data_IF_489289922359
#
_entry.id   IF_489289922359
#
_cell.length_a   1.000
_cell.length_b   1.000
_cell.length_c   1.000
_cell.angle_alpha   90.00
_cell.angle_beta   90.00
_cell.angle_gamma   90.00
#
_symmetry.space_group_name_H-M   'P 1'
#
loop_
_entity.id
_entity.type
_entity.pdbx_description
1 polymer ?
#
# COMPACT_ATOMS: atom_id res chain seq x y z
N UNK A 1 23.75 3.87 -46.05
CA UNK A 1 22.58 4.10 -45.99
C UNK A 1 21.96 3.45 -45.13
N UNK A 2 22.48 1.88 -45.08
CA UNK A 2 21.94 1.04 -44.35
C UNK A 2 22.51 1.15 -43.07
N UNK A 3 22.98 1.41 -42.30
CA UNK A 3 23.56 1.80 -40.86
C UNK A 3 22.85 3.05 -40.60
N UNK A 4 22.03 4.06 -41.39
CA UNK A 4 21.65 5.27 -40.81
C UNK A 4 20.07 4.21 -40.39
N UNK A 5 19.52 3.58 -41.48
CA UNK A 5 18.18 3.10 -41.15
C UNK A 5 18.07 1.82 -40.18
N UNK A 6 19.57 1.25 -40.07
CA UNK A 6 19.57 0.19 -38.71
C UNK A 6 19.06 0.97 -37.15
N UNK A 7 20.18 2.22 -37.32
CA UNK A 7 19.96 3.26 -35.84
C UNK A 7 18.96 4.32 -36.14
N UNK A 8 18.00 4.58 -37.06
CA UNK A 8 16.33 5.20 -36.81
C UNK A 8 15.46 3.64 -36.41
N UNK A 9 16.06 2.64 -37.37
CA UNK A 9 15.15 1.62 -36.36
C UNK A 9 15.22 1.35 -34.96
N UNK A 10 16.79 0.89 -34.51
CA UNK A 10 16.85 1.42 -33.19
C UNK A 10 16.46 2.00 -32.31
N UNK A 11 16.37 3.22 -32.45
CA UNK A 11 15.80 4.56 -31.58
C UNK A 11 14.31 4.41 -31.78
N UNK A 12 13.68 3.95 -32.98
CA UNK A 12 12.57 3.81 -33.49
C UNK A 12 11.61 2.55 -32.01
N UNK A 13 12.60 1.12 -32.14
CA UNK A 13 11.97 0.30 -31.21
C UNK A 13 12.28 0.20 -29.68
N UNK A 14 13.16 1.04 -29.33
CA UNK A 14 13.70 1.90 -27.88
C UNK A 14 12.78 2.26 -27.51
N UNK A 15 12.13 3.26 -28.04
CA UNK A 15 10.91 4.35 -27.81
C UNK A 15 9.61 2.92 -27.98
N UNK A 16 9.49 2.25 -28.64
CA UNK A 16 7.67 1.69 -28.73
C UNK A 16 8.35 0.83 -27.78
N UNK A 17 9.60 0.07 -27.21
CA UNK A 17 9.86 -1.07 -25.76
C UNK A 17 9.84 0.09 -24.76
N UNK A 18 9.83 1.21 -24.40
CA UNK A 18 9.81 2.03 -23.48
C UNK A 18 7.72 2.36 -23.28
N UNK A 19 6.97 2.64 -24.21
CA UNK A 19 5.89 3.00 -24.39
C UNK A 19 4.68 1.93 -24.21
N UNK A 20 5.46 0.50 -23.82
CA UNK A 20 4.81 -0.82 -23.86
C UNK A 20 5.47 -1.92 -22.89
N UNK A 21 5.87 -1.34 -21.83
CA UNK A 21 6.08 -2.07 -21.05
C UNK A 21 5.28 -2.13 -19.29
N UNK A 22 4.60 -3.00 -19.28
CA UNK A 22 3.95 -2.91 -17.74
C UNK A 22 5.08 -3.33 -17.19
N UNK A 23 5.05 -2.86 -15.92
CA UNK A 23 6.04 -3.15 -14.49
C UNK A 23 5.62 -4.52 -14.39
N UNK A 24 5.98 -5.49 -14.55
CA UNK A 24 6.09 -6.72 -14.26
C UNK A 24 7.38 -7.03 -13.55
N UNK A 25 7.14 -6.39 -12.01
CA UNK A 25 8.22 -7.11 -11.18
C UNK A 25 8.03 -8.86 -10.73
N UNK A 26 9.23 -9.25 -11.17
CA UNK A 26 9.45 -10.70 -11.12
C UNK A 26 10.40 -10.58 -9.65
N UNK A 27 9.39 -11.19 -8.46
CA UNK A 27 9.67 -11.00 -7.36
C UNK A 27 10.03 -12.62 -6.91
N UNK A 28 11.35 -12.89 -6.52
CA UNK A 28 12.35 -13.86 -6.15
C UNK A 28 11.50 -14.13 -4.71
N UNK A 29 10.71 -15.42 -4.98
CA UNK A 29 10.65 -15.99 -3.32
C UNK A 29 11.82 -16.88 -2.44
N UNK A 30 12.32 -15.90 -1.13
CA UNK A 30 13.58 -16.46 -0.21
C UNK A 30 13.05 -15.93 1.16
N UNK A 31 12.96 -17.22 1.32
CA UNK A 31 12.85 -17.39 3.18
C UNK A 31 13.94 -16.64 3.75
N UNK A 32 13.48 -16.09 5.18
CA UNK A 32 13.74 -15.92 5.85
C UNK A 32 13.01 -15.63 7.14
N UNK A 33 13.39 -16.40 8.61
CA UNK A 33 12.82 -16.73 9.83
C UNK A 33 13.04 -15.54 10.59
N UNK A 34 12.19 -15.43 11.79
CA UNK A 34 12.43 -14.60 12.95
C UNK A 34 12.78 -13.59 13.43
N UNK A 35 12.50 -12.73 14.20
CA UNK A 35 12.51 -12.72 15.65
C UNK A 35 11.66 -11.33 15.82
N UNK A 36 11.19 -11.66 17.15
CA UNK A 36 10.04 -10.77 17.82
C UNK A 36 10.73 -9.75 19.10
N UNK A 37 9.91 -8.84 19.50
CA UNK A 37 10.20 -8.10 20.30
C UNK A 37 9.02 -6.95 20.17
N UNK A 38 8.50 -7.36 21.82
CA UNK A 38 6.92 -6.40 22.25
C UNK A 38 7.44 -4.70 22.33
N UNK A 39 6.04 -4.57 22.90
CA UNK A 39 4.54 -4.77 23.07
C UNK A 39 4.19 -3.17 23.03
N UNK A 40 2.84 -2.26 22.17
CA UNK A 40 1.77 -1.07 22.56
C UNK A 40 1.26 -1.93 23.45
N UNK A 41 0.37 -1.12 25.14
CA UNK A 41 -0.65 -1.72 25.78
C UNK A 41 -1.49 -1.30 24.97
N UNK A 42 -2.68 -2.08 24.03
CA UNK A 42 -3.48 -1.44 23.52
C UNK A 42 -5.10 -0.57 24.06
N UNK A 43 -5.83 0.07 23.55
CA UNK A 43 -6.61 1.39 24.71
C UNK A 43 -7.76 1.00 25.22
N UNK A 44 -7.47 1.56 26.34
CA UNK A 44 -8.37 1.73 27.61
C UNK A 44 -10.03 1.09 27.36
N UNK A 45 -10.05 0.32 28.20
CA UNK A 45 -11.68 -0.27 27.95
C UNK A 45 -12.72 0.58 28.29
N UNK A 46 -13.52 0.88 27.02
CA UNK A 46 -14.64 1.51 27.42
C UNK A 46 -16.07 0.83 26.96
N UNK A 47 -16.66 0.82 28.55
CA UNK A 47 -17.65 0.01 28.53
C UNK A 47 -19.16 0.65 28.48
N UNK A 48 -19.90 0.20 27.16
CA UNK A 48 -20.64 0.67 26.90
C UNK A 48 -21.27 -0.18 26.33
N UNK A 49 -22.77 -0.51 27.09
CA UNK A 49 -24.09 -1.19 26.89
C UNK A 49 -24.14 -1.90 25.24
N UNK A 50 -24.89 -3.23 25.37
CA UNK A 50 -25.37 -4.08 23.99
C UNK A 50 -26.89 -4.12 24.25
N UNK A 51 -27.32 -3.43 23.56
CA UNK A 51 -28.65 -3.90 22.75
C UNK A 51 -28.97 -4.69 21.30
N UNK A 52 -28.44 -5.55 20.89
CA UNK A 52 -29.34 -6.51 19.42
C UNK A 52 -28.03 -6.84 18.38
N UNK A 53 -27.95 -8.06 18.83
CA UNK A 53 -27.60 -8.79 17.74
C UNK A 53 -26.71 -10.75 18.43
N UNK A 54 -27.90 -11.60 18.71
CA UNK A 54 -27.18 -12.30 20.00
C UNK A 54 -27.29 -13.88 18.83
N UNK A 55 -27.22 -14.04 17.87
CA UNK A 55 -26.63 -15.46 17.15
C UNK A 55 -25.89 -16.10 15.99
N UNK A 56 -24.78 -15.35 15.62
CA UNK A 56 -23.94 -15.61 14.72
C UNK A 56 -22.36 -15.01 15.83
N UNK A 57 -22.46 -14.51 16.25
CA UNK A 57 -21.26 -14.07 17.34
C UNK A 57 -20.63 -14.76 18.91
N UNK A 58 -21.93 -15.44 18.98
CA UNK A 58 -22.09 -15.96 20.13
C UNK A 58 -21.54 -17.44 20.29
N UNK A 59 -21.02 -17.90 18.83
CA UNK A 59 -20.62 -19.45 19.17
C UNK A 59 -18.94 -19.22 18.81
N UNK A 60 -18.21 -17.97 18.51
CA UNK A 60 -17.17 -17.32 18.57
C UNK A 60 -16.96 -17.17 19.32
N UNK A 61 -17.72 -16.31 19.99
CA UNK A 61 -17.34 -15.91 21.94
C UNK A 61 -16.91 -16.44 22.48
N UNK A 62 -16.80 -17.77 22.63
CA UNK A 62 -16.77 -19.00 23.32
C UNK A 62 -15.33 -19.00 23.70
N UNK A 63 -14.65 -18.93 22.26
CA UNK A 63 -13.47 -19.37 22.25
C UNK A 63 -12.27 -17.85 21.97
N UNK A 64 -13.19 -16.84 21.47
CA UNK A 64 -12.52 -15.45 21.09
C UNK A 64 -13.50 -14.57 21.88
N UNK A 65 -12.98 -14.59 22.96
CA UNK A 65 -14.50 -13.31 24.26
C UNK A 65 -13.76 -12.35 24.13
N UNK A 66 -12.29 -11.71 24.12
CA UNK A 66 -11.71 -11.07 23.13
C UNK A 66 -12.16 -10.06 21.85
N UNK A 67 -11.99 -10.30 20.93
CA UNK A 67 -11.98 -10.03 19.48
C UNK A 67 -13.78 -9.89 19.61
N UNK A 68 -14.31 -10.99 20.17
CA UNK A 68 -15.81 -10.85 20.12
C UNK A 68 -16.12 -9.46 20.71
N UNK A 69 -15.72 -8.98 22.09
CA UNK A 69 -16.23 -7.87 22.57
C UNK A 69 -15.66 -6.42 22.15
N UNK A 70 -14.01 -6.79 21.30
CA UNK A 70 -13.43 -5.46 20.29
C UNK A 70 -14.47 -5.19 19.15
N UNK A 71 -14.98 -6.32 18.33
CA UNK A 71 -15.93 -6.31 17.58
C UNK A 71 -17.41 -5.91 17.64
N UNK A 72 -17.60 -6.02 18.87
CA UNK A 72 -19.14 -5.69 19.56
C UNK A 72 -18.62 -3.72 19.56
N UNK A 73 -17.85 -3.55 19.51
CA UNK A 73 -17.41 -2.16 20.09
C UNK A 73 -17.13 -1.28 18.32
N UNK A 74 -16.74 -2.08 17.26
CA UNK A 74 -16.82 -1.72 16.13
C UNK A 74 -17.98 -1.16 15.30
N UNK A 75 -17.85 -0.19 14.50
CA UNK A 75 -18.75 0.47 13.55
C UNK A 75 -18.82 -0.76 12.60
N UNK A 76 -18.71 -1.96 12.29
CA UNK A 76 -18.75 -3.14 11.84
C UNK A 76 -20.05 -4.01 12.42
N UNK A 77 -19.69 -3.30 13.99
CA UNK A 77 -20.40 -4.94 14.28
C UNK A 77 -21.92 -4.88 14.23
N UNK A 78 -23.02 -4.24 13.69
CA UNK A 78 -24.56 -4.09 13.00
C UNK A 78 -24.75 -4.74 11.88
N UNK A 79 -23.25 -4.93 10.91
CA UNK A 79 -23.64 -4.76 9.46
C UNK A 79 -22.94 -5.38 8.95
N UNK A 80 -22.01 -6.30 9.66
CA UNK A 80 -21.30 -7.49 9.09
C UNK A 80 -20.80 -8.69 10.85
N UNK A 81 -20.97 -9.78 10.01
CA UNK A 81 -20.04 -10.65 10.91
C UNK A 81 -18.90 -11.43 10.70
N UNK A 82 -18.36 -12.42 11.43
CA UNK A 82 -17.02 -12.71 12.01
C UNK A 82 -17.23 -13.47 10.23
N UNK A 83 -17.63 -13.96 9.77
CA UNK A 83 -17.31 -14.51 8.52
C UNK A 83 -17.57 -14.21 7.02
N UNK A 84 -18.19 -12.44 7.22
CA UNK A 84 -17.77 -11.88 6.13
C UNK A 84 -16.35 -11.34 5.84
N UNK A 85 -15.27 -11.27 7.12
CA UNK A 85 -14.04 -10.84 6.73
C UNK A 85 -12.86 -12.01 6.44
N UNK A 86 -13.14 -13.31 7.29
CA UNK A 86 -12.30 -14.07 7.44
C UNK A 86 -12.95 -15.80 7.47
N UNK A 87 -12.46 -17.12 7.16
CA UNK A 87 -13.24 -17.96 6.81
C UNK A 87 -12.90 -18.44 8.63
N UNK A 88 -13.09 -18.95 9.50
CA UNK A 88 -13.16 -19.21 10.73
C UNK A 88 -12.95 -21.06 10.98
N UNK A 89 -12.78 -21.80 10.46
CA UNK A 89 -12.20 -22.80 10.22
C UNK A 89 -12.23 -23.38 8.93
N UNK A 90 -11.58 -22.53 8.04
CA UNK A 90 -10.83 -23.54 6.64
C UNK A 90 -9.49 -23.71 7.11
N UNK A 91 -9.57 -25.41 6.37
CA UNK A 91 -8.32 -26.11 7.51
C UNK A 91 -6.91 -26.01 6.62
N UNK A 92 -6.42 -25.39 7.48
CA UNK A 92 -4.04 -26.26 8.06
C UNK A 92 -4.58 -26.71 8.79
N UNK A 93 -4.42 -27.65 9.55
CA UNK A 93 -3.81 -28.26 10.92
C UNK A 93 -4.41 -27.33 11.97
N UNK A 94 -5.09 -27.15 12.88
CA UNK A 94 -5.51 -27.30 14.20
C UNK A 94 -4.67 -26.54 15.16
N UNK A 95 -3.56 -26.17 15.00
CA UNK A 95 -2.36 -26.20 15.48
C UNK A 95 -1.62 -25.21 15.56
N UNK A 96 -1.53 -24.51 14.25
CA UNK A 96 -0.73 -22.85 14.63
C UNK A 96 -1.41 -21.41 14.25
N UNK A 97 -0.79 -21.05 15.19
CA UNK A 97 -1.24 -19.74 15.32
C UNK A 97 -1.15 -18.86 14.17
N UNK A 98 -1.62 -18.81 12.98
CA UNK A 98 -1.52 -18.43 11.84
C UNK A 98 -2.48 -17.41 11.99
N UNK A 99 -2.41 -16.24 11.62
CA UNK A 99 -3.53 -15.25 11.51
C UNK A 99 -4.55 -15.41 10.61
N UNK A 100 -6.09 -15.75 11.14
CA UNK A 100 -7.36 -15.71 10.51
C UNK A 100 -7.29 -15.15 8.61
N UNK A 101 -6.94 -14.28 8.96
CA UNK A 101 -6.39 -13.26 7.08
C UNK A 101 -4.94 -13.33 7.28
N UNK A 102 -4.51 -13.34 5.83
CA UNK A 102 -3.25 -13.18 5.39
C UNK A 102 -3.00 -11.78 4.88
N UNK A 103 -1.82 -11.07 5.80
CA UNK A 103 -1.38 -9.81 5.67
C UNK A 103 -1.63 -8.86 4.59
N UNK A 104 -1.25 -9.98 3.47
CA UNK A 104 -1.45 -9.88 1.85
C UNK A 104 -3.23 -9.63 1.35
N UNK A 105 -4.20 -10.30 1.76
CA UNK A 105 -4.81 -10.61 1.75
C UNK A 105 -5.86 -9.38 2.33
N UNK A 106 -5.40 -8.24 3.46
CA UNK A 106 -6.17 -7.67 4.40
C UNK A 106 -6.78 -6.40 3.28
N UNK A 107 -5.53 -6.26 1.84
CA UNK A 107 -6.85 -5.15 1.07
C UNK A 107 -7.80 -5.71 0.38
N UNK A 108 -7.53 -6.78 0.21
CA UNK A 108 -8.70 -7.31 -0.48
C UNK A 108 -10.22 -7.97 0.33
N UNK A 109 -9.74 -8.05 1.25
CA UNK A 109 -10.68 -8.27 2.45
C UNK A 109 -11.32 -6.78 2.84
N UNK A 110 -10.71 -5.61 3.00
CA UNK A 110 -11.69 -4.29 2.99
C UNK A 110 -11.96 -3.92 2.10
N UNK A 111 -11.30 -4.30 1.37
CA UNK A 111 -11.59 -3.91 -0.47
C UNK A 111 -12.88 -4.38 -1.18
N UNK A 112 -13.28 -5.36 -0.50
CA UNK A 112 -14.43 -6.43 -0.89
C UNK A 112 -16.04 -5.02 -0.71
N UNK A 113 -15.42 -4.56 0.35
CA UNK A 113 -16.67 -3.25 0.57
C UNK A 113 -16.32 -1.68 0.37
N UNK A 114 -15.19 -1.82 0.47
CA UNK A 114 -14.90 -0.29 0.67
C UNK A 114 -13.92 -0.47 -0.61
N UNK A 115 -15.08 -0.16 -2.16
CA UNK A 115 -14.03 -0.17 -2.90
C UNK A 115 -13.97 0.99 -3.64
N UNK A 116 -13.91 1.38 -4.62
CA UNK A 116 -13.71 2.42 -5.54
C UNK A 116 -12.59 3.70 -4.75
N UNK A 117 -12.75 4.84 -4.33
CA UNK A 117 -11.92 5.70 -4.39
C UNK A 117 -11.13 5.47 -3.21
N UNK A 118 -11.49 4.55 -2.42
CA UNK A 118 -11.06 4.35 -0.41
C UNK A 118 -9.80 3.30 -0.97
N UNK A 119 -10.24 2.37 -2.05
CA UNK A 119 -9.27 1.02 -2.23
C UNK A 119 -8.12 1.71 -2.97
N UNK A 120 -8.51 2.29 -3.86
CA UNK A 120 -7.39 3.12 -5.49
C UNK A 120 -6.25 4.21 -4.69
N UNK A 121 -6.63 4.81 -4.05
CA UNK A 121 -6.16 5.90 -3.02
C UNK A 121 -4.94 4.92 -2.12
N UNK A 122 -5.29 3.95 -1.72
CA UNK A 122 -4.96 3.71 -0.79
C UNK A 122 -3.99 2.06 -1.24
N UNK A 123 -4.10 1.77 -2.73
CA UNK A 123 -3.00 1.28 -3.72
C UNK A 123 -1.41 1.85 -4.55
N UNK A 124 -2.42 3.17 -4.31
CA UNK A 124 -1.44 4.59 -4.58
C UNK A 124 -0.61 4.80 -3.94
N UNK A 125 -0.74 4.57 -2.49
CA UNK A 125 0.14 4.87 -1.52
C UNK A 125 1.55 3.95 -1.47
N UNK A 126 2.56 4.73 -0.56
CA UNK A 126 3.70 3.96 -0.30
C UNK A 126 3.35 2.42 0.14
N UNK A 127 2.63 2.89 1.20
CA UNK A 127 2.63 1.34 2.16
C UNK A 127 1.31 0.11 1.49
N UNK A 128 0.50 0.60 0.40
CA UNK A 128 -0.03 -0.26 -0.17
C UNK A 128 0.48 -0.79 -1.62
N UNK A 129 1.27 -0.15 -2.16
CA UNK A 129 2.65 -0.37 -2.87
C UNK A 129 3.28 -1.32 -2.54
N UNK A 130 3.86 -0.83 -1.59
CA UNK A 130 4.96 -1.99 -0.87
C UNK A 130 4.33 -3.36 -0.56
N UNK A 131 2.81 -3.17 0.23
CA UNK A 131 2.10 -4.44 0.65
C UNK A 131 2.25 -5.15 -0.88
N UNK A 132 1.82 -4.70 -2.04
CA UNK A 132 1.07 -5.52 -3.03
C UNK A 132 2.25 -6.07 -3.57
N UNK A 133 3.59 -5.55 -3.41
CA UNK A 133 5.16 -5.90 -3.88
C UNK A 133 4.53 -7.26 -2.98
N UNK A 134 4.48 -7.55 -1.28
CA UNK A 134 4.51 -8.69 -0.48
C UNK A 134 5.62 -8.05 0.17
N UNK A 135 5.67 -6.98 0.72
CA UNK A 135 6.34 -6.78 2.20
C UNK A 135 5.09 -7.03 3.11
N UNK A 136 5.93 -8.06 3.84
CA UNK A 136 5.38 -8.44 5.16
C UNK A 136 5.77 -7.17 6.45
N UNK A 137 6.18 -6.08 6.54
CA UNK A 137 6.68 -5.22 7.11
C UNK A 137 5.45 -3.94 7.07
N UNK A 138 5.23 -3.53 5.58
CA UNK A 138 4.83 -2.46 5.14
C UNK A 138 2.97 -2.07 5.75
N UNK A 139 2.84 -1.03 6.30
CA UNK A 139 1.01 -0.91 7.03
C UNK A 139 -0.03 -1.07 6.18
N UNK A 140 -0.84 -2.45 6.56
CA UNK A 140 -1.82 -2.49 6.01
C UNK A 140 -3.36 -1.59 6.80
N UNK A 141 -4.39 -1.91 5.90
CA UNK A 141 -5.18 -1.32 6.65
C UNK A 141 -5.67 -1.19 7.99
N UNK A 142 -5.43 -2.47 8.71
CA UNK A 142 -5.73 -2.76 9.75
C UNK A 142 -4.61 -2.26 10.92
N UNK A 143 -3.14 -1.53 10.56
CA UNK A 143 -2.48 -0.77 11.38
C UNK A 143 -2.53 0.27 11.77
N UNK A 144 -3.76 0.68 10.55
CA UNK A 144 -3.84 2.07 11.00
C UNK A 144 -5.26 2.12 11.43
N UNK A 145 -6.38 1.27 11.15
CA UNK A 145 -7.80 1.12 11.37
C UNK A 145 -7.87 0.82 12.51
N UNK A 146 -6.87 -0.73 13.16
CA UNK A 146 -7.41 -1.36 13.88
C UNK A 146 -8.21 -3.02 12.97
N UNK A 147 -7.98 -4.10 13.91
CA UNK A 147 -8.57 -5.47 12.88
C UNK A 147 -9.60 -5.21 13.33
N UNK A 148 -10.20 -6.14 14.76
CA UNK A 148 -11.30 -6.13 15.38
C UNK A 148 -12.12 -5.15 15.88
N UNK A 149 -11.42 -4.09 16.87
CA UNK A 149 -11.90 -2.82 17.14
C UNK A 149 -11.62 -1.91 15.86
N UNK A 150 -12.76 -1.57 14.88
CA UNK A 150 -12.59 -0.03 14.40
C UNK A 150 -13.50 0.27 14.67
N UNK A 151 -12.77 1.94 15.02
CA UNK A 151 -13.54 3.26 15.11
C UNK A 151 -13.88 4.14 14.16
N UNK A 152 -14.75 4.98 14.08
CA UNK A 152 -14.60 6.42 13.21
C UNK A 152 -13.81 7.15 13.72
N UNK A 153 -12.74 7.82 12.17
CA UNK A 153 -11.93 8.47 12.39
C UNK A 153 -12.49 10.30 13.56
N UNK A 154 -14.04 10.11 13.66
CA UNK A 154 -14.07 11.29 14.46
C UNK A 154 -14.08 10.76 16.00
N UNK A 155 -14.24 9.88 16.46
CA UNK A 155 -14.12 9.58 17.41
C UNK A 155 -12.79 9.68 18.02
N UNK A 156 -12.22 10.12 19.40
CA UNK A 156 -11.27 10.18 19.79
C UNK A 156 -10.06 8.78 20.35
N UNK A 157 -10.86 8.08 20.46
CA UNK A 157 -9.95 6.69 20.96
C UNK A 157 -9.88 6.11 19.71
N UNK A 158 -10.55 6.48 18.38
CA UNK A 158 -9.72 5.68 16.85
C UNK A 158 -8.35 6.20 16.73
N UNK A 159 -7.49 5.08 16.65
CA UNK A 159 -6.21 5.19 15.78
C UNK A 159 -5.58 6.45 14.98
N UNK A 160 -6.84 6.29 14.09
CA UNK A 160 -6.97 7.47 12.89
C UNK A 160 -7.81 8.75 13.26
N UNK A 161 -8.06 9.17 14.36
CA UNK A 161 -8.62 10.42 14.50
C UNK A 161 -6.87 11.44 14.59
N UNK A 162 -7.32 12.56 14.37
CA UNK A 162 -6.38 13.66 13.91
C UNK A 162 -5.78 13.47 14.87
N UNK A 163 -5.89 13.99 16.04
CA UNK A 163 -4.84 13.94 17.03
C UNK A 163 -3.98 12.64 17.45
N UNK A 164 -4.27 11.59 17.04
CA UNK A 164 -3.51 10.27 17.81
C UNK A 164 -3.16 9.49 16.01
N UNK A 165 -3.17 10.18 14.66
CA UNK A 165 -2.15 10.16 13.89
C UNK A 165 -0.59 9.85 14.09
N UNK A 166 0.08 11.09 14.84
CA UNK A 166 1.25 11.61 14.99
C UNK A 166 1.80 9.86 16.01
N UNK A 167 1.01 9.95 16.52
CA UNK A 167 1.33 8.83 17.45
C UNK A 167 1.62 7.48 16.58
N UNK A 168 0.54 7.32 16.15
CA UNK A 168 0.10 5.79 15.05
C UNK A 168 1.01 5.65 14.37
N UNK A 169 1.50 6.87 13.44
CA UNK A 169 2.38 6.74 12.59
C UNK A 169 4.11 6.57 13.15
N UNK A 170 4.24 7.05 14.31
CA UNK A 170 5.57 6.72 15.64
C UNK A 170 5.85 5.51 15.57
N UNK A 171 4.92 4.52 15.69
CA UNK A 171 4.80 3.41 15.91
C UNK A 171 6.08 2.45 15.33
N UNK A 172 5.86 3.23 13.99
CA UNK A 172 6.97 2.64 13.30
C UNK A 172 7.98 3.45 12.85
N UNK A 173 8.19 4.78 12.31
CA UNK A 173 8.69 5.92 12.24
C UNK A 173 9.04 6.51 13.17
N UNK A 174 9.72 6.11 14.15
CA UNK A 174 10.17 6.79 15.61
C UNK A 174 10.97 8.00 15.45
N UNK A 175 11.94 8.34 14.01
CA UNK A 175 13.13 9.32 13.82
C UNK A 175 11.62 10.84 12.82
N UNK A 176 10.82 10.22 12.71
CA UNK A 176 9.55 11.56 12.27
C UNK A 176 9.76 12.70 12.48
N UNK A 177 9.27 13.70 11.81
CA UNK A 177 9.80 15.16 12.19
C UNK A 177 8.22 15.79 12.56
N UNK A 178 8.28 16.57 13.70
CA UNK A 178 7.24 16.98 14.02
C UNK A 178 6.09 17.48 12.89
N UNK A 179 6.17 17.64 11.77
CA UNK A 179 4.62 17.58 10.97
C UNK A 179 4.90 16.16 9.61
N UNK A 180 5.29 14.92 10.30
CA UNK A 180 5.85 14.07 9.16
C UNK A 180 3.99 13.42 9.10
N UNK A 181 3.33 12.91 10.43
CA UNK A 181 1.65 12.67 10.06
C UNK A 181 0.76 13.79 10.00
N UNK A 182 1.04 14.96 9.32
CA UNK A 182 0.31 16.25 8.66
C UNK A 182 -0.56 15.40 6.97
N UNK A 183 0.13 14.46 6.70
CA UNK A 183 0.03 14.16 5.75
C UNK A 183 -1.77 13.17 5.72
N UNK A 184 -2.35 12.70 4.92
CA UNK A 184 -3.79 12.32 4.70
C UNK A 184 -3.58 11.06 4.00
N UNK A 185 -2.96 9.70 4.47
CA UNK A 185 -2.58 8.86 3.74
C UNK A 185 -3.04 8.21 2.38
N UNK A 186 -4.57 8.21 2.30
CA UNK A 186 -5.11 7.72 1.39
C UNK A 186 -5.75 8.79 0.29
N UNK A 187 -5.42 9.78 -0.14
CA UNK A 187 -5.79 11.04 -1.17
C UNK A 187 -5.83 10.59 -2.52
N UNK A 188 -6.68 10.47 -3.23
CA UNK A 188 -6.61 10.32 -5.21
C UNK A 188 -6.08 11.38 -5.45
N UNK A 189 -5.14 10.59 -6.22
CA UNK A 189 -3.67 11.29 -6.95
C UNK A 189 -4.56 12.24 -8.69
N UNK A 190 -4.81 13.07 -8.07
CA UNK A 190 -6.29 13.75 -9.39
C UNK A 190 -5.58 14.69 -9.53
N UNK A 191 -5.22 15.22 -10.86
CA UNK A 191 -5.34 16.90 -11.72
C UNK A 191 -6.24 17.91 -11.05
N UNK A 192 -7.32 17.19 -10.38
CA UNK A 192 -8.05 18.62 -9.38
C UNK A 192 -8.57 17.70 -7.91
N UNK A 193 -8.99 18.92 -6.97
CA UNK A 193 -9.15 18.06 -4.99
C UNK A 193 -8.19 18.16 -4.68
N UNK A 194 -8.20 17.80 -3.59
CA UNK A 194 -7.04 17.86 -2.46
C UNK A 194 -5.56 17.65 -2.51
N UNK A 195 -5.88 16.49 -3.63
CA UNK A 195 -4.92 15.45 -4.46
C UNK A 195 -3.66 16.56 -5.27
N UNK A 196 -4.49 17.67 -5.82
CA UNK A 196 -3.94 18.42 -6.97
C UNK A 196 -2.54 18.81 -6.78
N UNK A 197 -1.67 19.65 -5.56
CA UNK A 197 -0.86 19.65 -5.24
C UNK A 197 0.15 18.18 -5.80
N UNK A 198 0.36 17.47 -5.36
CA UNK A 198 0.94 16.12 -5.02
C UNK A 198 0.97 15.21 -6.44
N UNK A 199 -0.20 15.59 -7.44
CA UNK A 199 -0.24 15.10 -8.67
C UNK A 199 0.39 15.79 -9.19
N UNK A 200 0.25 17.21 -9.46
CA UNK A 200 1.55 18.24 -10.91
C UNK A 200 2.67 18.26 -10.20
N UNK A 201 3.01 17.66 -8.53
CA UNK A 201 4.28 17.63 -8.73
C UNK A 201 4.93 16.81 -8.73
N UNK A 202 3.98 15.48 -8.94
CA UNK A 202 4.54 13.98 -9.28
C UNK A 202 4.94 14.42 -10.99
N UNK A 203 3.91 14.42 -11.26
CA UNK A 203 3.77 14.92 -13.23
C UNK A 203 5.02 15.97 -13.86
N UNK A 204 5.38 16.53 -12.32
CA UNK A 204 6.49 17.32 -13.13
C UNK A 204 7.61 16.75 -13.10
N UNK A 205 8.21 16.10 -11.99
CA UNK A 205 9.43 15.02 -11.20
C UNK A 205 9.51 13.92 -13.40
N UNK A 206 8.40 13.81 -13.10
CA UNK A 206 8.21 12.39 -14.44
C UNK A 206 8.86 12.93 -16.00
N UNK A 207 8.03 14.03 -16.19
CA UNK A 207 8.45 14.78 -17.11
C UNK A 207 10.19 15.23 -17.20
N UNK A 208 10.26 15.84 -16.22
CA UNK A 208 11.79 15.94 -15.71
C UNK A 208 12.87 15.00 -15.88
N UNK A 209 12.18 14.03 -15.44
CA UNK A 209 13.58 12.95 -15.60
C UNK A 209 13.08 12.18 -17.37
N UNK A 210 11.97 12.41 -17.53
CA UNK A 210 11.92 11.72 -18.90
C UNK A 210 13.01 12.18 -20.05
N UNK A 211 12.89 14.25 -19.49
CA UNK A 211 13.31 15.10 -20.43
C UNK A 211 15.07 14.39 -20.42
N UNK A 212 15.30 14.79 -19.41
CA UNK A 212 16.53 14.31 -19.17
C UNK A 212 17.41 13.20 -19.70
N UNK A 213 16.80 12.08 -19.16
CA UNK A 213 17.14 10.43 -19.82
C UNK A 213 17.11 10.72 -21.92
N UNK A 214 16.21 11.67 -22.52
CA UNK A 214 16.10 11.39 -23.44
C UNK A 214 17.60 12.09 -24.16
N UNK A 215 17.78 13.66 -23.48
CA UNK A 215 18.88 14.39 -23.95
C UNK A 215 19.77 13.49 -23.42
N UNK A 216 20.54 12.75 -22.48
CA UNK A 216 21.17 11.98 -22.01
C UNK A 216 21.32 11.13 -23.53
N UNK A 217 20.86 10.28 -23.80
CA UNK A 217 20.69 9.62 -24.71
C UNK A 217 21.02 9.93 -26.49
N UNK A 218 20.38 10.93 -26.35
CA UNK A 218 21.00 12.02 -27.74
C UNK A 218 21.64 12.27 -27.79
N UNK A 219 22.58 12.61 -26.82
CA UNK A 219 23.91 13.28 -26.47
C UNK A 219 24.73 12.13 -26.81
N UNK A 220 24.90 11.06 -26.16
CA UNK A 220 25.49 9.59 -25.95
C UNK A 220 25.77 9.18 -28.17
N UNK A 221 24.38 9.19 -28.94
CA UNK A 221 24.39 8.47 -29.95
C UNK A 221 24.68 10.10 -31.17
N UNK A 222 24.67 10.86 -30.53
CA UNK A 222 25.56 12.24 -31.31
C UNK A 222 26.96 11.88 -31.54
N UNK A 223 27.27 11.69 -30.19
CA UNK A 223 28.95 11.31 -30.06
C UNK A 223 29.65 9.90 -30.51
N UNK A 224 28.62 9.17 -30.73
CA UNK A 224 29.19 7.76 -30.83
C UNK A 224 28.75 7.98 -32.77
N UNK A 225 28.13 9.24 -33.17
CA UNK A 225 27.68 9.24 -34.53
C UNK A 225 29.42 10.02 -35.13
N UNK A 226 29.77 11.06 -34.29
CA UNK A 226 30.61 12.02 -34.31
C UNK A 226 32.00 10.92 -34.65
N UNK A 227 32.36 10.29 -33.29
CA UNK A 227 33.14 9.48 -34.00
C UNK A 227 32.98 8.67 -35.18
N UNK A 228 32.08 7.79 -35.25
CA UNK A 228 32.06 7.22 -36.38
C UNK A 228 32.34 7.56 -37.57
N UNK A 229 31.93 9.00 -37.97
CA UNK A 229 32.05 9.86 -39.27
C UNK A 229 33.82 10.23 -39.24
N UNK A 230 33.97 10.12 -37.98
CA UNK A 230 36.20 10.56 -37.78
C UNK A 230 36.65 9.75 -38.22
N UNK A 231 35.93 8.26 -37.99
CA UNK A 231 36.63 6.95 -38.14
C UNK A 231 36.71 6.25 -39.49
N UNK A 232 35.72 6.92 -40.49
CA UNK A 232 35.49 7.14 -41.46
C UNK A 232 36.29 7.95 -42.67
N UNK A 233 36.41 8.92 -42.32
CA UNK A 233 37.32 10.03 -42.53
C UNK A 233 38.66 9.60 -42.47
N UNK A 234 39.20 8.87 -42.07
CA UNK A 234 40.80 8.36 -41.73
C UNK A 234 41.04 6.94 -42.37
N UNK A 235 39.98 6.38 -43.55
CA UNK A 235 40.53 5.15 -43.93
C UNK A 235 40.23 5.96 -45.72
#
# INVERSE_FOLDING_TARGET
MQLYRLVLLSVSLAMCLMLQAPIVCLAQTGDAAAAVGEKWPGPVAVEKQTTGQEQTGESCAQCHQKESRDFAASVHSKSQTCADCHQPHATANGGDKLPAINRQEITSTCGACHSGEVLTSYKESFHGRALSLGSSTSASCTDCHGGHLILKSTDSESTVAAANVPTMCGECHTDAKVNYAAGIEHKLLASEGDGAPQYWTFKFFIWLTIITVICLILHMELELFHLFRKARGKA
#
